data_IF_646292069603
#
_entry.id   IF_646292069603
#
_cell.length_a   1.000
_cell.length_b   1.000
_cell.length_c   1.000
_cell.angle_alpha   90.00
_cell.angle_beta   90.00
_cell.angle_gamma   90.00
#
_symmetry.space_group_name_H-M   'P 1'
#
loop_
_entity.id
_entity.type
_entity.pdbx_description
1 polymer ?
#
# COMPACT_ATOMS: atom_id res chain seq x y z
N UNK A 1 16.00 20.96 -3.63
CA UNK A 1 15.00 20.09 -4.26
C UNK A 1 15.21 18.86 -5.42
N UNK A 2 14.46 17.64 -5.60
CA UNK A 2 15.44 16.71 -5.97
C UNK A 2 14.30 16.30 -7.27
N UNK A 3 14.70 15.51 -8.32
CA UNK A 3 14.05 15.94 -9.58
C UNK A 3 14.02 13.94 -9.90
N UNK A 4 13.23 13.99 -10.05
CA UNK A 4 12.68 12.33 -10.78
C UNK A 4 12.17 12.83 -12.03
N UNK A 5 12.26 11.38 -12.79
CA UNK A 5 11.47 11.28 -14.05
C UNK A 5 9.72 10.75 -13.79
N UNK A 6 9.93 9.85 -12.90
CA UNK A 6 8.56 9.45 -12.46
C UNK A 6 8.53 9.35 -10.72
N UNK A 7 7.61 10.01 -10.48
CA UNK A 7 7.30 9.56 -8.88
C UNK A 7 6.23 8.66 -9.31
N UNK A 8 6.08 7.57 -8.36
CA UNK A 8 4.35 6.79 -8.18
C UNK A 8 4.62 6.91 -6.48
N UNK A 9 3.15 7.64 -6.28
CA UNK A 9 2.27 7.74 -4.97
C UNK A 9 1.45 6.42 -4.59
N UNK A 10 2.21 5.44 -3.75
CA UNK A 10 1.54 4.16 -3.34
C UNK A 10 2.29 2.96 -3.76
N UNK A 11 2.56 2.74 -2.36
CA UNK A 11 3.38 1.35 -2.44
C UNK A 11 2.84 0.30 -2.75
N UNK A 12 1.48 0.16 -3.14
CA UNK A 12 0.73 -1.32 -2.94
C UNK A 12 0.86 -1.80 -5.03
N UNK A 13 -0.10 -2.42 -4.85
CA UNK A 13 0.40 -3.55 -6.06
C UNK A 13 0.46 -2.80 -7.64
N UNK A 14 -0.14 -2.36 -7.70
CA UNK A 14 -0.60 -0.89 -8.84
C UNK A 14 0.73 -0.02 -8.53
N UNK A 15 1.29 0.41 -8.08
CA UNK A 15 2.07 1.10 -7.57
C UNK A 15 3.62 0.20 -7.93
N UNK A 16 3.87 -0.93 -7.58
CA UNK A 16 5.04 -1.46 -7.90
C UNK A 16 5.04 -2.47 -9.02
N UNK A 17 3.85 -2.50 -9.64
CA UNK A 17 3.91 -3.06 -10.86
C UNK A 17 4.25 -1.97 -11.97
N UNK A 18 3.64 -0.91 -11.71
CA UNK A 18 3.87 0.53 -12.35
C UNK A 18 5.58 0.90 -12.27
N UNK A 19 6.14 0.94 -11.48
CA UNK A 19 7.67 0.94 -11.25
C UNK A 19 8.37 -0.43 -11.76
N UNK A 20 8.27 -1.21 -11.64
CA UNK A 20 8.90 -2.68 -12.60
C UNK A 20 8.54 -2.21 -14.23
N UNK A 21 7.86 -1.58 -14.07
CA UNK A 21 7.33 -1.68 -15.61
C UNK A 21 8.10 -0.94 -16.57
N UNK A 22 8.25 0.50 -15.94
CA UNK A 22 8.63 1.40 -15.92
C UNK A 22 10.55 1.00 -16.11
N UNK A 23 11.07 0.61 -15.17
CA UNK A 23 11.91 0.13 -15.32
C UNK A 23 12.66 -0.67 -16.43
N UNK A 24 11.84 -2.03 -16.59
CA UNK A 24 11.97 -2.85 -17.77
C UNK A 24 11.93 -1.99 -19.31
N UNK A 25 11.38 -1.09 -19.46
CA UNK A 25 10.76 0.50 -20.17
C UNK A 25 11.96 1.12 -20.32
N UNK A 26 13.61 1.00 -19.92
CA UNK A 26 14.59 1.79 -19.75
C UNK A 26 14.46 3.46 -18.64
N UNK A 27 13.25 3.55 -18.24
CA UNK A 27 12.97 4.74 -17.11
C UNK A 27 13.70 4.26 -15.65
N UNK A 28 14.82 4.70 -15.53
CA UNK A 28 15.11 4.10 -14.25
C UNK A 28 15.39 5.21 -12.80
N UNK A 29 15.12 6.89 -13.69
CA UNK A 29 15.30 7.65 -11.93
C UNK A 29 13.70 7.68 -11.59
N UNK A 30 13.24 6.84 -10.70
CA UNK A 30 12.02 6.70 -10.52
C UNK A 30 11.84 6.73 -9.15
N UNK A 31 10.79 6.91 -8.23
CA UNK A 31 10.75 7.01 -6.59
C UNK A 31 9.10 6.49 -6.63
N UNK A 32 9.13 5.29 -5.79
CA UNK A 32 7.65 5.26 -4.80
C UNK A 32 7.90 6.13 -3.34
N UNK A 33 6.95 6.35 -3.33
CA UNK A 33 6.63 7.17 -1.93
C UNK A 33 5.23 6.43 -1.71
N UNK A 34 5.52 5.34 -0.30
CA UNK A 34 4.24 4.89 0.86
C UNK A 34 4.11 5.36 1.99
N UNK A 35 3.20 5.60 2.47
CA UNK A 35 2.69 6.24 3.60
C UNK A 35 2.80 5.26 4.98
N UNK A 36 2.51 3.93 4.69
CA UNK A 36 2.26 2.93 5.29
C UNK A 36 4.18 2.78 5.63
N UNK A 37 4.51 1.87 6.86
CA UNK A 37 6.11 1.49 7.22
C UNK A 37 6.55 0.34 6.49
N UNK A 38 5.77 -0.06 5.26
CA UNK A 38 6.56 -1.39 4.36
C UNK A 38 5.77 -1.17 3.27
N UNK A 39 6.28 -1.56 2.10
CA UNK A 39 5.82 -2.16 0.83
C UNK A 39 4.77 -3.13 0.63
N UNK A 40 3.70 -2.94 -0.21
CA UNK A 40 2.82 -4.41 -0.39
C UNK A 40 1.22 -3.68 0.01
N UNK A 41 1.74 -2.71 1.19
CA UNK A 41 0.63 -2.38 1.90
C UNK A 41 -1.11 -3.43 2.03
N UNK A 42 -2.10 -2.84 1.02
CA UNK A 42 -3.25 -3.86 1.54
C UNK A 42 -3.47 -5.39 1.21
N UNK A 43 -2.16 -5.71 0.61
CA UNK A 43 -1.48 -7.53 0.35
C UNK A 43 -1.43 -7.88 1.51
N UNK A 44 -0.58 -7.13 2.40
CA UNK A 44 0.00 -7.60 3.56
C UNK A 44 -0.87 -8.06 4.32
N UNK A 45 -2.49 -8.05 4.23
CA UNK A 45 -3.66 -8.04 4.98
C UNK A 45 -4.49 -8.97 4.34
N UNK A 46 -4.32 -9.39 2.78
CA UNK A 46 -4.79 -10.45 2.47
C UNK A 46 -4.75 -11.33 2.42
N UNK A 47 -4.72 -12.31 3.69
CA UNK A 47 -4.09 -13.80 3.63
C UNK A 47 -4.82 -15.07 3.47
N UNK A 48 -5.61 -14.87 2.40
CA UNK A 48 -6.42 -16.16 1.45
C UNK A 48 -5.95 -15.97 0.07
N UNK A 49 -5.97 -16.94 -0.38
CA UNK A 49 -5.03 -17.50 -2.19
C UNK A 49 -5.91 -16.63 -3.18
N UNK A 50 -5.62 -17.04 -3.98
CA UNK A 50 -6.27 -16.49 -5.56
C UNK A 50 -5.34 -15.45 -5.96
N UNK A 51 -4.27 -15.06 -5.47
CA UNK A 51 -4.14 -13.82 -6.18
C UNK A 51 -2.61 -14.33 -7.23
N UNK A 52 -2.34 -14.15 -8.10
CA UNK A 52 -1.07 -14.39 -8.88
C UNK A 52 -1.26 -15.10 -10.26
N UNK A 53 -2.53 -15.63 -10.43
CA UNK A 53 -2.80 -16.80 -11.15
C UNK A 53 -2.85 -15.88 -12.56
N UNK A 54 -3.32 -15.42 -13.05
CA UNK A 54 -2.92 -14.46 -14.22
C UNK A 54 -1.84 -13.93 -14.49
N UNK A 55 -0.51 -13.58 -13.85
CA UNK A 55 0.62 -13.19 -13.41
C UNK A 55 1.57 -14.09 -13.62
N UNK A 56 1.48 -14.94 -12.47
CA UNK A 56 2.42 -15.92 -12.32
C UNK A 56 2.18 -17.33 -12.29
N UNK A 57 0.79 -17.67 -12.88
CA UNK A 57 0.40 -19.26 -13.33
C UNK A 57 0.04 -19.81 -11.91
N UNK A 58 0.94 -19.33 -10.83
CA UNK A 58 0.32 -19.68 -9.49
C UNK A 58 -0.32 -18.95 -8.60
N UNK A 59 -1.29 -19.77 -7.16
CA UNK A 59 -2.10 -19.30 -6.73
C UNK A 59 -1.25 -18.88 -5.25
N UNK A 60 -1.43 -17.48 -4.90
CA UNK A 60 -0.73 -17.12 -4.24
C UNK A 60 -1.65 -16.57 -3.20
N UNK A 61 -1.03 -16.55 -1.95
CA UNK A 61 -1.60 -15.34 -0.79
C UNK A 61 -1.20 -13.71 -1.04
N UNK A 62 -2.02 -13.29 -0.10
CA UNK A 62 -1.61 -11.82 -0.50
C UNK A 62 -0.39 -11.52 -0.76
N UNK A 63 0.56 -11.77 0.77
CA UNK A 63 1.77 -11.29 0.73
C UNK A 63 2.31 -12.43 0.33
N UNK A 64 2.61 -13.26 -0.35
CA UNK A 64 3.11 -13.48 -1.66
C UNK A 64 3.88 -12.84 -2.22
N UNK A 65 2.40 -12.73 -2.91
CA UNK A 65 1.78 -12.01 -4.45
C UNK A 65 2.87 -10.68 -4.28
N UNK A 66 2.86 -10.01 -2.84
CA UNK A 66 2.96 -8.86 -2.95
C UNK A 66 4.50 -8.56 -2.77
N UNK A 67 5.17 -9.80 -2.03
CA UNK A 67 6.59 -9.92 -2.19
C UNK A 67 7.66 -10.68 -3.42
N UNK A 68 6.75 -11.62 -4.43
CA UNK A 68 7.05 -11.26 -5.67
C UNK A 68 7.66 -10.23 -6.31
N UNK A 69 6.95 -8.69 -6.00
CA UNK A 69 7.07 -7.22 -6.93
C UNK A 69 8.23 -6.40 -5.90
N UNK A 70 8.06 -6.67 -5.02
CA UNK A 70 9.25 -5.89 -3.59
C UNK A 70 10.35 -6.47 -4.08
N UNK A 71 11.01 -7.90 -3.92
CA UNK A 71 12.06 -8.75 -4.30
C UNK A 71 12.57 -8.17 -5.76
N UNK A 72 11.74 -7.96 -6.75
CA UNK A 72 12.17 -7.56 -7.45
C UNK A 72 12.40 -5.68 -7.97
N UNK A 73 12.00 -5.21 -7.30
CA UNK A 73 12.16 -3.22 -6.72
C UNK A 73 13.03 -3.67 -6.25
N UNK A 74 13.62 -4.35 -5.28
CA UNK A 74 14.77 -4.70 -4.64
C UNK A 74 15.68 -5.10 -5.21
N UNK A 75 15.50 -6.03 -6.14
CA UNK A 75 16.81 -6.31 -6.80
C UNK A 75 17.64 -5.42 -7.89
N UNK A 76 16.19 -4.77 -8.48
CA UNK A 76 16.63 -3.50 -9.40
C UNK A 76 17.07 -2.52 -8.89
N UNK A 77 16.85 -2.72 -7.67
CA UNK A 77 17.28 -0.86 -6.94
C UNK A 77 16.73 0.47 -6.89
N UNK A 78 15.85 -0.33 -6.84
CA UNK A 78 14.59 1.08 -7.29
C UNK A 78 14.37 1.94 -6.16
N UNK A 79 14.58 3.11 -6.12
CA UNK A 79 14.34 3.60 -4.70
C UNK A 79 12.97 4.08 -4.25
N UNK A 80 12.65 4.24 -3.20
CA UNK A 80 11.78 3.85 -2.29
C UNK A 80 11.23 5.13 -0.91
N UNK A 81 10.58 5.43 -0.58
CA UNK A 81 10.24 6.01 0.39
C UNK A 81 8.88 4.97 0.99
N UNK A 82 9.29 5.43 2.39
CA UNK A 82 8.54 4.14 3.39
C UNK A 82 8.29 5.54 4.77
N UNK A 83 6.74 5.47 5.14
CA UNK A 83 6.50 6.18 5.98
C UNK A 83 6.48 7.60 6.18
N UNK A 84 5.93 7.75 4.32
CA UNK A 84 6.39 8.87 3.96
C UNK A 84 5.43 9.33 3.07
N UNK A 85 4.21 10.73 3.56
CA UNK A 85 2.91 10.85 3.35
C UNK A 85 2.78 12.03 2.19
N UNK A 86 2.64 12.29 1.07
CA UNK A 86 2.95 12.86 0.34
C UNK A 86 1.35 14.03 0.46
N UNK A 87 1.51 15.30 1.09
CA UNK A 87 0.60 15.64 1.05
C UNK A 87 0.20 17.10 0.19
N UNK A 88 1.41 17.37 -0.50
CA UNK A 88 0.74 18.43 -1.81
C UNK A 88 1.04 18.01 -3.19
N UNK A 89 0.47 18.06 -4.44
CA UNK A 89 1.22 17.87 -5.93
C UNK A 89 -0.07 19.09 -6.66
N UNK A 90 1.64 19.95 -6.91
CA UNK A 90 1.04 21.21 -8.10
C UNK A 90 1.01 20.37 -9.05
N UNK A 91 0.27 21.80 -10.16
CA UNK A 91 0.00 21.30 -11.42
C UNK A 91 1.35 21.41 -12.37
N UNK A 92 2.54 22.21 -11.55
CA UNK A 92 3.67 21.54 -12.31
C UNK A 92 4.25 20.38 -11.84
N UNK A 93 3.85 19.54 -10.98
CA UNK A 93 3.97 18.40 -10.74
C UNK A 93 5.54 18.42 -9.48
N UNK A 94 5.32 19.88 -8.84
CA UNK A 94 6.32 19.46 -7.12
C UNK A 94 5.37 18.88 -6.37
N UNK A 95 6.02 18.12 -5.72
CA UNK A 95 5.50 17.30 -4.59
C UNK A 95 6.02 17.49 -3.43
N UNK A 96 5.42 17.17 -2.33
CA UNK A 96 5.54 17.95 -0.79
C UNK A 96 5.28 16.60 -0.19
N UNK A 97 6.16 15.98 0.54
CA UNK A 97 6.51 14.77 0.84
C UNK A 97 6.42 15.10 2.82
N UNK A 98 6.20 14.25 3.70
CA UNK A 98 6.40 14.66 5.18
C UNK A 98 6.96 13.37 5.21
N UNK A 99 7.77 12.74 5.98
CA UNK A 99 8.64 11.59 6.34
C UNK A 99 9.47 11.88 7.76
N UNK A 100 9.75 10.74 8.45
CA UNK A 100 10.40 10.97 9.74
C UNK A 100 12.01 11.50 9.34
N UNK A 101 12.07 11.93 9.06
CA UNK A 101 13.38 13.03 8.60
C UNK A 101 12.86 14.37 8.32
N UNK A 102 11.84 14.37 8.14
CA UNK A 102 11.80 16.00 7.80
C UNK A 102 10.77 16.29 6.45
N UNK A 103 10.64 17.26 6.06
CA UNK A 103 9.75 17.65 4.44
C UNK A 103 10.60 17.62 3.65
N UNK A 104 10.15 16.66 2.26
CA UNK A 104 10.91 17.11 1.14
C UNK A 104 10.34 17.53 -0.02
N UNK A 105 11.01 17.97 -0.55
CA UNK A 105 10.29 19.05 -2.40
C UNK A 105 11.29 17.93 -3.29
N UNK A 106 10.17 17.20 -4.05
CA UNK A 106 10.61 16.52 -5.45
C UNK A 106 9.56 17.20 -6.82
N UNK A 107 10.40 16.71 -7.33
CA UNK A 107 9.90 18.29 -9.13
C UNK A 107 9.83 16.29 -9.84
N UNK A 108 8.78 16.00 -10.21
CA UNK A 108 8.78 15.36 -11.32
C UNK A 108 8.24 15.62 -12.35
N UNK A 109 8.98 14.67 -13.60
CA UNK A 109 8.26 14.81 -14.97
C UNK A 109 7.21 14.55 -14.87
N UNK A 110 6.71 13.22 -14.24
CA UNK A 110 5.58 12.53 -14.08
C UNK A 110 5.14 11.77 -13.23
N UNK A 111 3.89 12.03 -13.27
CA UNK A 111 3.42 11.35 -11.28
C UNK A 111 2.13 10.42 -11.57
N UNK A 112 2.62 9.36 -11.14
CA UNK A 112 1.74 7.93 -11.44
C UNK A 112 0.63 7.84 -9.87
N UNK A 113 -0.76 8.14 -9.97
CA UNK A 113 -1.48 7.78 -8.77
C UNK A 113 -1.99 6.29 -8.22
N UNK A 114 -1.05 5.77 -7.59
CA UNK A 114 -1.60 4.68 -7.09
C UNK A 114 -1.72 4.30 -5.70
N UNK A 115 -2.74 4.77 -5.08
CA UNK A 115 -2.92 5.28 -3.91
C UNK A 115 -4.22 4.25 -3.24
N UNK A 116 -4.60 3.82 -3.88
CA UNK A 116 -5.35 2.82 -3.61
C UNK A 116 -6.91 3.32 -3.60
N UNK A 117 -7.97 2.76 -2.70
CA UNK A 117 -9.38 3.12 -2.36
C UNK A 117 -9.26 3.10 -0.80
N UNK A 118 -10.08 3.76 0.55
CA UNK A 118 -10.73 3.47 1.46
C UNK A 118 -11.93 3.22 1.52
N UNK A 119 -12.40 2.54 2.52
CA UNK A 119 -13.76 2.10 2.98
C UNK A 119 -14.16 3.35 3.27
N UNK A 120 -15.38 3.28 2.94
CA UNK A 120 -16.53 4.21 3.47
C UNK A 120 -16.47 4.46 4.95
N UNK A 121 -16.70 5.25 5.79
CA UNK A 121 -16.79 5.25 6.75
C UNK A 121 -18.47 4.71 7.03
N UNK A 122 -18.80 4.53 8.18
CA UNK A 122 -20.57 4.07 8.83
C UNK A 122 -21.63 5.44 8.68
N UNK A 123 -20.52 6.71 9.18
CA UNK A 123 -21.63 8.03 8.39
C UNK A 123 -21.58 7.90 6.93
N UNK A 124 -20.56 7.65 6.39
CA UNK A 124 -20.71 8.11 4.72
C UNK A 124 -21.58 6.59 4.07
N UNK A 125 -22.02 6.04 5.09
CA UNK A 125 -23.43 4.98 4.48
C UNK A 125 -23.87 5.24 5.43
N UNK A 126 -24.41 6.12 6.12
CA UNK A 126 -26.01 6.48 6.51
C UNK A 126 -26.49 5.56 7.64
N UNK A 127 -25.30 4.49 7.84
CA UNK A 127 -25.60 3.26 8.59
C UNK A 127 -26.74 4.01 10.22
N UNK A 128 -27.79 3.93 10.42
CA UNK A 128 -28.33 4.62 11.68
C UNK A 128 -28.00 4.04 13.13
N UNK A 129 -28.56 4.55 13.79
CA UNK A 129 -28.14 4.49 15.36
C UNK A 129 -26.84 4.40 16.07
N UNK A 130 -26.48 3.95 17.43
CA UNK A 130 -25.18 4.93 17.97
C UNK A 130 -24.32 3.69 17.80
N UNK A 131 -22.85 4.41 17.84
CA UNK A 131 -21.58 3.63 17.61
C UNK A 131 -21.34 2.99 18.48
N UNK A 132 -21.51 2.06 19.32
CA UNK A 132 -20.21 1.37 20.75
C UNK A 132 -19.34 0.99 20.18
N UNK A 133 -18.34 0.98 21.43
CA UNK A 133 -17.08 0.00 21.29
C UNK A 133 -17.40 -1.25 20.65
N UNK A 134 -16.50 -1.41 19.76
CA UNK A 134 -16.08 -2.73 19.11
C UNK A 134 -17.02 -2.48 17.60
N UNK A 135 -17.50 -1.81 16.90
CA UNK A 135 -18.10 -1.24 15.65
C UNK A 135 -17.03 -1.06 14.76
N UNK A 136 -16.58 -1.83 14.07
CA UNK A 136 -15.10 -1.22 12.99
C UNK A 136 -15.83 -1.85 11.18
N UNK A 137 -15.23 -1.11 10.66
CA UNK A 137 -15.44 -1.58 9.56
C UNK A 137 -14.68 -2.66 8.80
N UNK A 138 -14.93 -3.42 8.09
CA UNK A 138 -14.58 -5.09 7.47
C UNK A 138 -12.52 -4.27 7.35
N UNK A 139 -12.29 -3.46 6.61
CA UNK A 139 -10.72 -3.36 6.32
C UNK A 139 -10.10 -3.07 7.25
N UNK A 140 -10.75 -2.34 8.64
CA UNK A 140 -10.49 -2.39 10.17
C UNK A 140 -9.86 -3.73 10.99
N UNK A 141 -11.05 -4.52 10.60
CA UNK A 141 -11.22 -5.59 11.39
C UNK A 141 -10.21 -6.71 10.68
N UNK A 142 -10.02 -7.05 9.52
CA UNK A 142 -8.91 -7.61 8.99
C UNK A 142 -7.50 -7.28 8.95
N UNK A 143 -7.01 -5.96 9.20
CA UNK A 143 -6.53 -5.43 9.90
C UNK A 143 -5.78 -5.71 11.10
N UNK A 144 -6.93 -5.96 11.92
CA UNK A 144 -6.60 -5.96 13.32
C UNK A 144 -6.31 -7.76 13.22
N UNK A 145 -7.41 -8.59 12.91
CA UNK A 145 -7.24 -9.60 12.80
C UNK A 145 -5.01 -10.48 12.25
N UNK A 146 -5.20 -9.84 10.69
CA UNK A 146 -4.28 -10.06 10.16
C UNK A 146 -2.89 -9.56 10.65
N UNK A 147 -2.80 -8.75 11.33
CA UNK A 147 -1.32 -7.93 11.69
C UNK A 147 -1.09 -7.68 12.96
N UNK A 148 -1.97 -7.62 13.74
CA UNK A 148 -1.79 -7.14 15.41
C UNK A 148 -1.90 -8.60 16.36
N UNK A 149 -2.97 -9.12 15.81
CA UNK A 149 -3.97 -10.49 16.36
C UNK A 149 -2.53 -11.27 16.48
N UNK A 150 -1.95 -11.82 17.73
CA UNK A 150 -0.83 -13.05 17.64
C UNK A 150 -0.97 -14.20 18.66
N UNK A 151 -2.53 -14.12 18.83
CA UNK A 151 -2.71 -15.34 19.67
C UNK A 151 -3.93 -15.45 19.85
N UNK A 152 -4.78 -16.85 19.56
CA UNK A 152 -6.29 -16.91 19.72
C UNK A 152 -6.63 -17.17 21.23
N UNK A 153 -7.15 -16.54 21.70
CA UNK A 153 -7.72 -16.84 23.18
C UNK A 153 -8.69 -17.89 23.40
N UNK A 154 -8.69 -18.97 24.35
CA UNK A 154 -9.17 -20.32 24.53
C UNK A 154 -10.75 -19.83 24.00
N UNK A 155 -11.15 -18.90 24.63
CA UNK A 155 -12.82 -18.49 24.12
C UNK A 155 -12.97 -18.28 22.61
N UNK A 156 -12.40 -17.81 21.47
CA UNK A 156 -12.65 -17.91 20.32
C UNK A 156 -12.27 -19.15 19.08
N UNK A 157 -12.03 -20.19 19.70
CA UNK A 157 -12.00 -21.37 19.75
C UNK A 157 -13.63 -21.95 20.11
N UNK A 158 -14.27 -21.97 20.63
CA UNK A 158 -15.63 -21.84 21.35
C UNK A 158 -16.68 -21.69 20.68
N UNK A 159 -16.61 -20.37 19.93
CA UNK A 159 -17.43 -19.64 19.16
C UNK A 159 -17.80 -20.09 18.11
N UNK A 160 -17.22 -20.74 17.12
CA UNK A 160 -17.39 -21.33 15.78
C UNK A 160 -18.35 -22.95 15.88
N UNK A 161 -18.62 -23.38 16.87
CA UNK A 161 -20.17 -24.34 16.96
C UNK A 161 -21.34 -24.09 16.68
#
# INVERSE_FOLDING_TARGET
MEYRDVVIIGGGPAGLAAALELYRNGIKNILIIERENCLGTVLRQCIHDGFGLGRFGESLSGPEYAERFISEVEKNKIPYMINAAVTEITKEKKITVVAQDGMHEIEAKAVILAMGCRERSRGALGIPGERPAGVFTAGTAQAYICLLYTSPSPRDSTSSR
#
